data_IF_762272995287
#
_entry.id   IF_762272995287
#
_cell.length_a   1.000
_cell.length_b   1.000
_cell.length_c   1.000
_cell.angle_alpha   90.00
_cell.angle_beta   90.00
_cell.angle_gamma   90.00
#
_symmetry.space_group_name_H-M   'P 1'
#
loop_
_entity.id
_entity.type
_entity.pdbx_description
1 polymer ?
#
# COMPACT_ATOMS: atom_id res chain seq x y z
N UNK A 1 -63.37 -54.44 16.18
CA UNK A 1 -62.30 -54.71 15.56
C UNK A 1 -61.31 -53.46 14.80
N UNK A 2 -60.84 -52.26 15.29
CA UNK A 2 -60.16 -51.72 14.40
C UNK A 2 -58.67 -51.59 14.00
N UNK A 3 -58.47 -52.15 12.85
CA UNK A 3 -56.63 -52.01 12.60
C UNK A 3 -56.17 -50.80 12.65
N UNK A 4 -55.12 -50.46 13.53
CA UNK A 4 -54.34 -48.87 13.45
C UNK A 4 -52.97 -49.31 12.45
N UNK A 5 -52.99 -48.20 11.56
CA UNK A 5 -51.45 -48.73 10.43
C UNK A 5 -51.03 -47.64 11.54
N UNK A 6 -49.76 -48.54 11.49
CA UNK A 6 -48.63 -47.59 11.54
C UNK A 6 -48.22 -47.11 10.84
N UNK A 7 -47.86 -45.83 9.76
CA UNK A 7 -47.37 -45.08 9.19
C UNK A 7 -45.73 -45.05 9.77
N UNK A 8 -44.65 -45.78 9.58
CA UNK A 8 -42.98 -45.21 9.99
C UNK A 8 -42.92 -43.72 8.74
N UNK A 9 -42.75 -42.86 8.95
CA UNK A 9 -41.98 -42.19 8.38
C UNK A 9 -40.72 -42.42 8.65
N UNK A 10 -39.46 -42.66 7.92
CA UNK A 10 -38.49 -42.87 7.72
C UNK A 10 -37.97 -41.19 6.99
N UNK A 11 -37.08 -40.45 7.82
CA UNK A 11 -36.30 -39.10 8.15
C UNK A 11 -34.78 -39.53 7.20
N UNK A 12 -34.96 -39.41 5.88
CA UNK A 12 -32.92 -39.39 5.37
C UNK A 12 -32.42 -38.06 5.52
N UNK A 13 -31.77 -38.09 6.90
CA UNK A 13 -31.13 -37.27 7.44
C UNK A 13 -29.87 -36.95 6.13
N UNK A 14 -29.75 -36.58 5.09
CA UNK A 14 -28.57 -35.72 4.21
C UNK A 14 -27.79 -34.95 5.13
N UNK A 15 -26.71 -35.55 5.51
CA UNK A 15 -25.46 -35.11 6.20
C UNK A 15 -24.75 -34.32 4.59
N UNK A 16 -24.98 -33.27 4.82
CA UNK A 16 -24.23 -32.47 3.80
C UNK A 16 -22.64 -32.25 4.59
N UNK A 17 -22.22 -33.17 4.10
CA UNK A 17 -20.27 -32.91 4.39
C UNK A 17 -20.15 -31.14 3.74
N UNK A 18 -19.73 -30.45 4.62
CA UNK A 18 -18.87 -29.14 3.69
C UNK A 18 -17.75 -29.50 3.57
N UNK A 19 -16.95 -29.83 2.94
CA UNK A 19 -15.86 -29.66 2.84
C UNK A 19 -15.29 -28.06 2.66
N UNK A 20 -14.86 -28.23 4.02
CA UNK A 20 -14.01 -27.14 4.24
C UNK A 20 -12.83 -26.85 3.65
N UNK A 21 -12.73 -26.05 2.45
CA UNK A 21 -10.76 -25.88 1.74
C UNK A 21 -10.44 -25.16 2.84
N UNK A 22 -9.79 -25.91 3.62
CA UNK A 22 -7.97 -25.06 4.35
C UNK A 22 -7.98 -24.26 3.40
N UNK A 23 -7.78 -22.46 3.71
CA UNK A 23 -7.00 -21.83 2.98
C UNK A 23 -5.48 -22.15 2.79
N UNK A 24 -5.44 -21.94 1.56
CA UNK A 24 -4.32 -22.72 0.76
C UNK A 24 -3.27 -21.53 0.64
N UNK A 25 -2.66 -21.86 2.20
CA UNK A 25 -1.30 -20.93 2.72
C UNK A 25 -0.44 -20.29 1.28
N UNK A 26 -0.52 -19.43 0.41
CA UNK A 26 0.17 -19.25 -0.48
C UNK A 26 1.37 -19.53 0.08
N UNK A 27 2.89 -20.03 -0.94
CA UNK A 27 4.10 -19.96 -0.46
C UNK A 27 4.70 -19.24 -0.70
N UNK A 28 5.63 -18.95 0.80
CA UNK A 28 6.43 -17.51 0.45
C UNK A 28 7.33 -17.51 -0.20
N UNK A 29 7.51 -16.62 -1.10
CA UNK A 29 8.74 -16.56 -2.26
C UNK A 29 10.11 -17.30 -1.38
N UNK A 30 11.05 -18.00 -1.86
CA UNK A 30 12.50 -18.41 -1.15
C UNK A 30 13.34 -17.11 -1.37
N UNK A 31 12.75 -16.35 -2.32
CA UNK A 31 13.87 -15.02 -2.38
C UNK A 31 13.19 -13.60 -2.83
N UNK A 32 13.78 -12.98 -2.84
CA UNK A 32 13.09 -11.45 -3.10
C UNK A 32 13.81 -10.76 -4.52
N UNK A 33 13.73 -10.09 -5.26
CA UNK A 33 14.10 -9.55 -6.12
C UNK A 33 13.64 -7.77 -5.92
N UNK A 34 14.82 -7.06 -5.94
CA UNK A 34 14.26 -5.52 -5.97
C UNK A 34 13.97 -5.14 -7.51
N UNK A 35 12.88 -4.49 -7.53
CA UNK A 35 11.99 -4.40 -8.69
C UNK A 35 12.61 -2.48 -9.04
N UNK A 36 12.06 -1.97 -7.53
CA UNK A 36 12.64 -0.48 -7.46
C UNK A 36 12.97 -0.31 -6.57
N UNK A 37 13.99 0.66 -6.63
CA UNK A 37 14.49 0.98 -4.99
C UNK A 37 15.27 2.65 -5.42
N UNK A 38 15.31 3.54 -4.35
CA UNK A 38 16.09 4.89 -4.47
C UNK A 38 17.31 4.94 -3.34
N UNK A 39 18.07 5.71 -3.81
CA UNK A 39 19.22 6.03 -2.78
C UNK A 39 18.59 7.20 -1.93
N UNK A 40 18.36 7.07 -0.48
CA UNK A 40 17.52 7.92 0.56
C UNK A 40 18.29 9.28 1.16
N UNK A 41 18.07 9.82 0.80
CA UNK A 41 18.91 11.56 0.97
C UNK A 41 17.92 12.15 2.16
N UNK A 42 19.01 13.12 2.52
CA UNK A 42 18.48 14.49 3.36
C UNK A 42 18.06 15.51 2.80
N UNK A 43 16.63 16.28 3.09
CA UNK A 43 16.25 16.88 2.63
C UNK A 43 17.70 18.26 2.44
N UNK A 44 17.43 18.91 1.62
CA UNK A 44 17.99 19.88 1.42
C UNK A 44 17.02 21.46 1.61
N UNK A 45 17.57 22.40 1.57
CA UNK A 45 16.46 23.69 1.70
C UNK A 45 15.35 24.01 0.38
N UNK A 46 14.38 23.88 0.80
CA UNK A 46 12.85 23.82 0.16
C UNK A 46 12.64 22.34 -1.10
N UNK A 47 13.31 21.18 -0.38
CA UNK A 47 13.53 19.65 -0.40
C UNK A 47 11.83 19.22 -0.32
N UNK A 48 11.17 19.90 0.90
CA UNK A 48 9.64 19.52 1.15
C UNK A 48 8.93 19.96 1.27
N UNK A 49 7.68 19.65 0.70
CA UNK A 49 6.44 20.18 0.49
C UNK A 49 6.34 21.21 0.68
N UNK A 50 5.61 22.53 0.27
CA UNK A 50 5.16 23.87 0.77
C UNK A 50 4.27 23.38 1.91
N UNK A 51 3.32 22.67 1.62
CA UNK A 51 1.98 22.24 2.96
C UNK A 51 2.91 21.26 3.86
N UNK A 52 2.37 20.82 5.07
CA UNK A 52 2.84 20.13 6.07
C UNK A 52 2.33 18.63 5.39
N UNK A 53 2.93 17.27 5.39
CA UNK A 53 2.03 15.86 5.28
C UNK A 53 0.95 15.50 6.43
N UNK A 54 0.95 16.37 7.51
CA UNK A 54 0.02 16.08 8.54
C UNK A 54 -1.37 15.87 8.24
N UNK A 55 -1.89 14.93 8.36
CA UNK A 55 -3.20 14.61 8.09
C UNK A 55 -3.94 14.55 6.45
N UNK A 56 -2.29 14.59 5.74
CA UNK A 56 -3.14 14.31 4.30
C UNK A 56 -2.41 12.54 3.65
N UNK A 57 -2.47 13.23 1.97
CA UNK A 57 -2.06 11.85 1.46
C UNK A 57 -1.44 12.20 0.40
N UNK A 58 -0.48 11.19 0.06
CA UNK A 58 0.54 11.53 -0.68
C UNK A 58 0.55 10.38 -1.87
N UNK A 59 0.56 10.47 -3.48
CA UNK A 59 0.42 9.49 -3.83
C UNK A 59 1.91 10.13 -4.73
N UNK A 60 2.84 8.83 -4.83
CA UNK A 60 4.17 8.49 -5.88
C UNK A 60 3.66 7.40 -6.79
N UNK A 61 4.03 7.90 -7.81
CA UNK A 61 4.61 6.88 -9.00
C UNK A 61 5.58 6.64 -9.10
N UNK A 62 5.56 5.42 -9.11
CA UNK A 62 6.96 4.35 -9.65
C UNK A 62 7.01 3.63 -10.54
N UNK A 63 8.37 3.63 -11.54
CA UNK A 63 8.27 2.80 -12.86
C UNK A 63 9.26 1.62 -12.34
N UNK A 64 8.24 0.05 -12.15
CA UNK A 64 9.06 -0.86 -11.38
C UNK A 64 9.93 -1.38 -12.90
N UNK A 65 11.11 -1.76 -12.29
CA UNK A 65 11.52 -2.80 -13.62
C UNK A 65 11.17 -4.10 -13.89
N UNK A 66 11.07 -5.02 -12.89
CA UNK A 66 10.76 -6.03 -12.88
C UNK A 66 9.37 -6.77 -12.44
N UNK A 67 8.09 -7.87 -12.75
CA UNK A 67 7.09 -8.01 -12.62
C UNK A 67 6.93 -9.28 -11.47
N UNK A 68 6.09 -9.97 -11.17
CA UNK A 68 5.95 -10.68 -9.92
C UNK A 68 4.39 -10.91 -9.35
N UNK A 69 4.01 -11.97 -8.83
CA UNK A 69 3.07 -12.30 -8.21
C UNK A 69 2.56 -12.06 -7.04
N UNK A 70 3.88 -11.41 -6.02
CA UNK A 70 3.98 -10.80 -4.69
C UNK A 70 4.63 -9.94 -4.49
N UNK A 71 4.35 -9.28 -3.35
CA UNK A 71 5.20 -7.46 -3.41
C UNK A 71 5.22 -7.40 -1.83
N UNK A 72 6.17 -6.91 -1.24
CA UNK A 72 6.14 -6.23 -0.42
C UNK A 72 7.08 -4.75 -0.45
N UNK A 73 6.65 -4.08 0.28
CA UNK A 73 7.33 -2.63 -0.07
C UNK A 73 7.91 -1.86 1.43
N UNK A 74 9.19 -1.52 1.42
CA UNK A 74 10.32 -0.99 2.15
C UNK A 74 9.50 0.16 1.96
N UNK A 75 9.23 0.94 3.46
CA UNK A 75 9.60 2.42 4.00
C UNK A 75 10.65 2.68 4.90
N UNK A 76 10.99 3.83 4.66
CA UNK A 76 12.02 4.42 5.29
C UNK A 76 11.76 5.68 5.90
N UNK A 77 12.54 6.09 7.44
CA UNK A 77 11.92 7.35 8.03
C UNK A 77 14.05 7.65 8.52
N UNK A 78 15.08 7.09 7.94
CA UNK A 78 16.27 7.08 8.43
C UNK A 78 17.12 8.09 8.54
N UNK A 79 16.21 9.54 7.56
CA UNK A 79 16.94 10.34 7.39
C UNK A 79 16.45 11.25 8.73
N UNK A 80 14.78 10.99 9.44
CA UNK A 80 14.32 12.05 10.34
C UNK A 80 14.77 11.51 11.73
N UNK A 81 14.80 13.13 12.72
CA UNK A 81 14.90 12.46 14.23
C UNK A 81 13.57 12.27 14.65
N UNK A 82 12.64 12.54 14.22
CA UNK A 82 10.95 12.24 14.65
C UNK A 82 10.24 11.23 14.04
N UNK A 83 9.07 10.83 14.95
CA UNK A 83 7.93 9.46 14.53
C UNK A 83 7.47 10.38 13.33
N UNK A 84 7.03 9.39 12.51
CA UNK A 84 5.94 9.56 11.01
C UNK A 84 4.92 8.59 11.57
N UNK A 85 3.87 8.84 11.83
CA UNK A 85 2.29 8.67 11.68
C UNK A 85 1.69 8.14 10.25
N UNK A 86 1.24 6.71 10.38
CA UNK A 86 0.79 6.27 8.99
C UNK A 86 -0.67 5.78 9.46
N UNK A 87 -1.31 6.05 9.15
CA UNK A 87 -2.58 5.72 9.01
C UNK A 87 -3.18 4.29 7.86
N UNK A 88 -2.66 4.51 6.90
CA UNK A 88 -2.83 3.70 6.02
C UNK A 88 -2.01 3.64 4.75
N UNK A 89 -1.06 2.73 3.87
CA UNK A 89 -0.79 2.70 2.75
C UNK A 89 -1.59 1.83 1.65
N UNK A 90 -1.62 2.53 0.62
CA UNK A 90 -2.13 1.43 -0.73
C UNK A 90 -1.75 1.69 -1.66
N UNK A 91 -1.38 0.14 -2.40
CA UNK A 91 -0.88 0.24 -4.03
C UNK A 91 -1.63 -0.07 -4.76
N UNK A 92 -1.73 0.41 -5.81
CA UNK A 92 -2.30 0.31 -7.27
C UNK A 92 -1.91 0.53 -8.52
N UNK A 93 -2.34 0.17 -9.60
CA UNK A 93 -1.53 0.61 -11.23
C UNK A 93 -1.88 1.40 -11.38
N UNK A 94 -1.40 2.42 -12.11
CA UNK A 94 -0.71 3.73 -12.20
C UNK A 94 -1.46 3.72 -13.37
N UNK A 95 -2.65 4.77 -14.36
CA UNK A 95 -2.89 5.21 -15.67
C UNK A 95 -2.32 6.43 -16.11
N UNK A 96 -2.90 7.63 -15.78
CA UNK A 96 -2.14 8.77 -16.70
C UNK A 96 -1.84 9.51 -14.89
N UNK A 97 -1.03 9.67 -14.77
CA UNK A 97 -0.32 11.27 -13.90
C UNK A 97 -1.09 10.54 -12.24
N UNK A 98 -1.62 11.55 -12.15
CA UNK A 98 -2.42 11.52 -10.29
C UNK A 98 -3.01 9.81 -10.36
N UNK A 99 -3.48 9.26 -11.68
CA UNK A 99 -4.60 8.60 -11.59
C UNK A 99 -4.34 7.34 -11.32
N UNK A 100 -5.34 6.30 -10.76
CA UNK A 100 -5.10 5.11 -10.89
C UNK A 100 -6.20 3.73 -10.89
N UNK A 101 -6.20 2.64 -11.49
CA UNK A 101 -7.09 1.69 -11.27
C UNK A 101 -7.79 1.37 -10.10
N UNK A 102 -8.61 1.79 -9.60
CA UNK A 102 -9.15 1.18 -8.33
C UNK A 102 -9.35 -0.06 -7.81
N UNK A 103 -9.37 -0.91 -8.92
CA UNK A 103 -9.81 -2.01 -9.11
C UNK A 103 -8.80 -2.87 -9.00
N UNK A 104 -7.33 -2.43 -8.98
CA UNK A 104 -6.25 -3.24 -8.53
C UNK A 104 -6.09 -2.65 -7.34
N UNK A 105 -6.63 -1.82 -6.32
CA UNK A 105 -6.35 -1.22 -5.25
C UNK A 105 -6.08 -2.36 -4.13
N UNK A 106 -4.98 -2.24 -3.20
CA UNK A 106 -4.74 -3.18 -2.48
C UNK A 106 -3.93 -2.93 -1.22
N UNK A 107 -4.17 -2.82 -0.09
CA UNK A 107 -3.92 -2.46 1.31
C UNK A 107 -2.81 -2.70 2.02
N UNK A 108 -1.59 -2.05 2.24
CA UNK A 108 -0.79 -2.98 2.74
C UNK A 108 -0.68 -2.65 4.29
N UNK A 109 -0.33 -3.97 4.55
CA UNK A 109 0.19 -4.46 6.24
C UNK A 109 1.28 -4.30 6.50
N UNK A 110 1.62 -4.02 7.64
CA UNK A 110 2.91 -4.30 8.93
C UNK A 110 2.83 -5.05 10.07
N UNK A 111 2.71 -5.86 9.86
CA UNK A 111 2.35 -6.78 11.51
C UNK A 111 1.35 -6.80 11.16
N UNK A 112 0.35 -7.45 10.40
CA UNK A 112 -0.92 -7.40 10.50
C UNK A 112 -1.54 -6.43 10.70
N UNK A 113 -1.10 -4.72 10.75
CA UNK A 113 -1.78 -3.44 11.15
C UNK A 113 -2.19 -2.80 9.65
N UNK A 114 -2.99 -1.60 9.53
CA UNK A 114 -2.75 -1.12 8.28
C UNK A 114 -2.28 0.17 8.71
N UNK A 115 -2.10 0.36 10.39
CA UNK A 115 -1.73 1.68 10.47
C UNK A 115 -0.23 0.84 11.36
N UNK A 116 0.70 1.85 11.53
CA UNK A 116 1.86 2.04 12.03
C UNK A 116 2.72 3.60 13.00
N UNK A 117 3.46 3.71 13.55
CA UNK A 117 4.72 4.81 13.72
C UNK A 117 5.73 4.19 13.34
N UNK A 118 6.05 4.73 12.34
CA UNK A 118 7.57 4.67 12.05
C UNK A 118 8.58 6.07 12.46
N UNK A 119 9.29 5.56 14.12
CA UNK A 119 10.43 5.76 14.62
C UNK A 119 11.26 6.87 13.39
N UNK A 120 11.69 7.61 14.04
CA UNK A 120 13.17 8.56 13.40
C UNK A 120 14.29 7.15 12.90
N UNK A 121 14.89 7.22 12.31
CA UNK A 121 16.14 6.33 12.01
C UNK A 121 15.63 5.09 11.49
N UNK A 122 14.36 4.64 11.32
CA UNK A 122 14.08 3.52 11.51
C UNK A 122 13.36 3.29 9.33
N UNK A 123 13.29 1.77 9.45
CA UNK A 123 12.52 1.26 8.24
C UNK A 123 11.67 0.08 8.37
N UNK A 124 10.78 -0.09 7.41
CA UNK A 124 9.89 -1.20 8.02
C UNK A 124 9.64 -1.66 6.22
N UNK A 125 9.54 -2.89 6.86
CA UNK A 125 8.71 -3.56 5.49
C UNK A 125 7.72 -4.24 5.40
N UNK A 126 6.51 -4.16 4.49
CA UNK A 126 5.37 -4.65 5.06
C UNK A 126 4.94 -6.13 4.54
N UNK A 127 3.97 -6.10 5.13
CA UNK A 127 3.70 -8.11 4.83
C UNK A 127 4.01 -8.05 3.64
N UNK A 128 3.77 -8.81 3.28
CA UNK A 128 3.86 -9.81 1.56
C UNK A 128 2.09 -9.79 1.82
N UNK A 129 2.04 -9.31 0.03
CA UNK A 129 0.94 -9.22 -0.09
C UNK A 129 0.64 -9.74 -1.86
N UNK A 130 -0.44 -10.90 -2.30
CA UNK A 130 -0.67 -11.00 -3.62
C UNK A 130 -1.45 -9.92 -4.43
N UNK A 131 0.04 -9.32 -5.21
CA UNK A 131 -0.28 -8.52 -6.81
C UNK A 131 0.44 -8.94 -7.39
N UNK A 132 -0.75 -8.79 -9.03
CA UNK A 132 0.23 -9.01 -9.98
C UNK A 132 0.75 -7.96 -10.64
N UNK A 133 2.03 -7.90 -10.46
CA UNK A 133 2.79 -6.87 -10.93
C UNK A 133 3.52 -7.09 -12.33
N UNK A 134 3.73 -5.98 -13.23
CA UNK A 134 3.68 -6.51 -14.76
C UNK A 134 5.26 -6.19 -15.30
N UNK A 135 6.10 -6.51 -15.43
CA UNK A 135 7.45 -5.86 -15.84
C UNK A 135 6.92 -4.31 -16.72
N UNK A 136 8.23 -3.45 -16.04
CA UNK A 136 8.29 -2.11 -16.66
C UNK A 136 6.44 -1.18 -16.52
N UNK A 137 6.03 -1.71 -15.70
CA UNK A 137 4.29 -1.26 -15.34
C UNK A 137 4.84 0.32 -13.74
N UNK A 138 3.88 0.68 -14.03
CA UNK A 138 4.05 2.19 -13.49
C UNK A 138 3.11 2.01 -12.29
N UNK A 139 3.40 1.60 -10.70
CA UNK A 139 2.91 1.69 -9.12
C UNK A 139 2.72 3.06 -8.68
N UNK A 140 1.15 3.11 -8.15
CA UNK A 140 1.40 4.34 -7.24
C UNK A 140 1.33 3.73 -6.25
N UNK A 141 2.16 4.65 -5.31
CA UNK A 141 1.64 4.18 -4.14
C UNK A 141 1.57 5.53 -3.30
N UNK A 142 0.59 5.11 -2.22
CA UNK A 142 -0.10 5.99 -1.64
C UNK A 142 -0.41 5.91 -0.10
N UNK A 143 0.27 6.72 0.38
CA UNK A 143 0.69 7.06 1.57
C UNK A 143 -0.19 7.91 2.70
N UNK A 144 -1.63 7.49 3.70
CA UNK A 144 -2.40 8.20 4.29
C UNK A 144 -1.42 8.60 5.78
N UNK A 145 -1.09 9.93 6.06
CA UNK A 145 -0.18 10.12 6.78
C UNK A 145 -1.10 10.20 8.08
N UNK A 146 -0.75 10.41 9.47
CA UNK A 146 -1.33 11.12 10.58
C UNK A 146 -1.29 12.04 11.03
N UNK A 147 -0.94 12.08 12.33
CA UNK A 147 -0.83 13.75 12.88
C UNK A 147 0.21 14.02 12.84
N UNK A 148 1.80 13.32 13.33
CA UNK A 148 2.88 13.72 13.10
C UNK A 148 3.71 13.12 11.72
N UNK A 149 4.27 13.92 11.57
CA UNK A 149 5.10 13.85 10.17
C UNK A 149 6.52 14.76 10.36
N UNK A 150 7.33 13.87 9.53
CA UNK A 150 9.10 14.53 9.67
C UNK A 150 9.11 15.90 9.30
N UNK A 151 9.85 16.25 10.31
CA UNK A 151 10.24 17.88 9.93
C UNK A 151 11.39 17.65 8.51
N UNK A 152 11.89 16.58 8.61
CA UNK A 152 13.14 15.98 7.49
C UNK A 152 12.50 14.98 6.92
N UNK A 153 11.52 14.55 5.55
CA UNK A 153 11.60 13.56 5.28
C UNK A 153 12.71 12.99 4.54
N UNK A 154 12.68 11.51 4.55
CA UNK A 154 13.59 10.80 3.89
C UNK A 154 13.06 11.10 2.39
N UNK A 155 14.05 11.60 1.54
CA UNK A 155 13.37 11.82 0.27
C UNK A 155 14.62 11.42 -1.34
N UNK A 156 14.60 11.76 -2.25
CA UNK A 156 15.35 11.43 -3.39
C UNK A 156 15.13 12.71 -4.39
N UNK A 157 16.57 13.28 -4.26
CA UNK A 157 16.28 14.54 -5.13
C UNK A 157 16.45 14.07 -6.42
N UNK A 158 15.87 14.42 -7.17
CA UNK A 158 16.30 14.19 -8.92
C UNK A 158 14.97 12.98 -9.50
N UNK A 159 14.21 12.76 -8.84
CA UNK A 159 13.50 11.73 -9.24
C UNK A 159 12.76 11.75 -10.31
N UNK A 160 12.66 13.11 -10.41
CA UNK A 160 12.01 13.70 -12.31
C UNK A 160 10.71 13.34 -11.99
N UNK A 161 9.82 13.10 -11.04
CA UNK A 161 8.71 11.99 -10.94
C UNK A 161 7.55 12.93 -10.19
N UNK A 162 6.77 13.21 -10.64
CA UNK A 162 5.37 14.14 -9.70
C UNK A 162 4.85 13.44 -8.82
N UNK A 163 4.79 13.90 -7.77
CA UNK A 163 4.05 12.96 -6.54
C UNK A 163 3.02 14.41 -6.12
N UNK A 164 2.22 13.35 -5.76
CA UNK A 164 0.83 14.28 -5.72
C UNK A 164 -0.42 13.99 -4.10
N UNK A 165 -0.39 15.38 -3.73
CA UNK A 165 -0.61 15.82 -2.29
C UNK A 165 -2.10 16.28 -2.17
N UNK A 166 -3.06 15.32 -1.08
CA UNK A 166 -4.56 16.09 -1.10
C UNK A 166 -4.62 15.69 0.63
N UNK A 167 -5.73 17.03 0.85
CA UNK A 167 -6.12 16.97 2.30
C UNK A 167 -6.75 15.70 2.92
N UNK A 168 -6.45 15.56 4.01
CA UNK A 168 -7.92 14.39 4.63
C UNK A 168 -6.94 12.65 4.15
N UNK A 169 -7.38 11.22 4.59
CA UNK A 169 -7.24 10.66 4.60
C UNK A 169 -7.86 9.86 3.05
N UNK A 170 -7.22 9.37 1.99
CA UNK A 170 -7.39 9.07 0.68
C UNK A 170 -8.08 7.51 1.01
N UNK A 171 -9.15 6.92 -0.06
CA UNK A 171 -9.11 6.00 -0.46
C UNK A 171 -8.66 5.43 -1.81
N UNK A 172 -8.74 4.68 -2.48
CA UNK A 172 -9.27 4.49 -3.87
C UNK A 172 -9.19 5.05 -5.18
N UNK A 173 -10.73 5.50 -4.84
CA UNK A 173 -11.44 6.22 -5.38
C UNK A 173 -11.54 8.06 -5.09
N UNK A 174 -10.44 8.03 -4.19
CA UNK A 174 -10.08 9.97 -4.19
C UNK A 174 -9.43 10.26 -5.19
N UNK A 175 -10.04 11.45 -5.97
CA UNK A 175 -9.35 11.97 -6.75
C UNK A 175 -8.44 12.77 -6.53
N UNK A 176 -7.13 12.70 -6.98
CA UNK A 176 -5.85 13.58 -7.14
C UNK A 176 -5.77 14.51 -8.12
N UNK A 177 -6.87 14.86 -9.07
CA UNK A 177 -6.09 15.19 -9.97
C UNK A 177 -6.17 16.87 -10.01
N UNK A 178 -6.45 17.81 -8.46
CA UNK A 178 -6.94 18.76 -7.92
C UNK A 178 -5.47 19.02 -7.35
N UNK A 179 -5.32 17.98 -6.70
CA UNK A 179 -3.93 17.99 -5.31
C UNK A 179 -2.76 18.61 -5.62
N UNK A 180 -1.98 19.01 -4.72
CA UNK A 180 -0.77 20.05 -4.83
C UNK A 180 0.06 19.00 -5.66
N UNK A 181 0.84 19.33 -6.85
CA UNK A 181 1.80 18.48 -7.43
C UNK A 181 3.56 19.07 -6.85
N UNK A 182 4.54 17.79 -6.43
CA UNK A 182 5.61 17.99 -5.81
C UNK A 182 6.41 17.31 -6.63
N UNK A 183 7.28 18.04 -7.38
CA UNK A 183 8.62 17.47 -8.01
C UNK A 183 9.59 17.91 -7.28
N UNK A 184 10.00 16.98 -7.16
CA UNK A 184 11.44 16.63 -6.46
C UNK A 184 12.82 16.32 -7.37
N UNK A 185 12.66 18.18 -8.48
CA UNK A 185 13.87 17.97 -9.15
C UNK A 185 15.02 18.53 -8.67
N UNK A 186 16.75 18.55 -8.92
CA UNK A 186 17.40 19.45 -8.57
C UNK A 186 17.47 20.56 -9.00
N UNK A 187 17.15 21.84 -8.17
CA UNK A 187 17.27 23.44 -8.10
C UNK A 187 18.05 23.59 -9.50
N UNK A 188 17.79 24.57 -10.21
CA UNK A 188 18.23 25.02 -11.61
C UNK A 188 19.73 25.47 -10.80
N UNK A 189 20.72 24.73 -11.34
CA UNK A 189 22.21 25.09 -10.94
C UNK A 189 22.57 26.69 -11.36
#
# INVERSE_FOLDING_TARGET
MKRINLLLCAFLSTAMLACAQKPTTAKQPSEWTGTWATAVEKPGQGDMPQSSLSNRSLRQIVHVSLGGEMLRLRLSNVQSSTPVDIKSVYIADATYMSRINAATATYLTFGGNRNLTLQGGEEIVSDVVAYHLRPQQRLAITINYGDRTPEEASCHRGSRTTSYIITGESTPESDFSHGEEAVWSSPPA
#
